data_IF_413735434266
#
_entry.id   IF_413735434266
#
_cell.length_a   1.000
_cell.length_b   1.000
_cell.length_c   1.000
_cell.angle_alpha   90.00
_cell.angle_beta   90.00
_cell.angle_gamma   90.00
#
_symmetry.space_group_name_H-M   'P 1'
#
loop_
_entity.id
_entity.type
_entity.pdbx_description
1 polymer ?
#
# COMPACT_ATOMS: atom_id res chain seq x y z
N UNK A 1 0.98 -2.38 -17.63
CA UNK A 1 -0.10 -2.01 -18.22
C UNK A 1 -1.08 -1.24 -17.34
N UNK A 2 -1.32 -1.91 -16.27
CA UNK A 2 -2.41 -1.29 -15.11
C UNK A 2 -1.81 -0.02 -14.50
N UNK A 3 -0.64 0.00 -14.37
CA UNK A 3 0.13 1.35 -13.12
C UNK A 3 0.22 2.04 -14.25
N UNK A 4 0.17 1.90 -15.58
CA UNK A 4 0.52 3.45 -16.65
C UNK A 4 -0.41 3.70 -16.85
N UNK A 5 -1.89 2.98 -16.59
CA UNK A 5 -3.01 3.70 -16.81
C UNK A 5 -3.41 4.44 -15.05
N UNK A 6 -3.30 3.90 -14.45
CA UNK A 6 -3.71 4.83 -12.97
C UNK A 6 -2.59 6.05 -12.84
N UNK A 7 -1.51 5.80 -12.91
CA UNK A 7 -0.97 7.56 -13.14
C UNK A 7 -1.33 8.31 -14.18
N UNK A 8 -1.84 7.97 -15.19
CA UNK A 8 -2.53 9.04 -16.08
C UNK A 8 -4.01 9.42 -15.77
N UNK A 9 -4.41 8.79 -15.08
CA UNK A 9 -5.74 9.04 -14.66
C UNK A 9 -5.79 9.48 -13.51
N UNK A 10 -4.70 9.44 -12.37
CA UNK A 10 -4.10 10.09 -11.09
C UNK A 10 -3.91 11.57 -12.07
N UNK A 11 -3.50 12.18 -12.78
CA UNK A 11 -3.01 13.04 -13.09
C UNK A 11 -1.39 13.48 -12.79
N UNK A 12 -0.71 12.96 -12.60
CA UNK A 12 0.75 12.72 -11.95
C UNK A 12 1.82 12.53 -13.10
N UNK A 13 2.69 13.21 -13.06
CA UNK A 13 4.01 12.73 -14.08
C UNK A 13 4.84 11.85 -14.53
N UNK A 14 4.10 10.40 -13.67
CA UNK A 14 4.77 9.10 -13.77
C UNK A 14 4.20 7.76 -14.92
N UNK A 15 5.12 7.42 -15.53
CA UNK A 15 4.91 6.18 -16.28
C UNK A 15 4.05 4.76 -15.41
N UNK A 16 4.65 3.95 -15.99
CA UNK A 16 4.00 2.91 -14.95
C UNK A 16 5.17 1.36 -15.23
N UNK A 17 5.74 1.08 -13.87
CA UNK A 17 6.16 0.10 -13.58
C UNK A 17 6.19 -0.55 -12.89
N UNK A 18 6.24 -2.29 -12.71
CA UNK A 18 6.21 -3.33 -11.88
C UNK A 18 7.21 -4.37 -11.69
N UNK A 19 7.59 -5.05 -10.30
CA UNK A 19 8.57 -5.64 -10.14
C UNK A 19 7.99 -6.78 -8.82
N UNK A 20 8.97 -7.40 -8.55
CA UNK A 20 8.99 -8.25 -7.10
C UNK A 20 9.81 -9.66 -7.50
N UNK A 21 9.75 -10.53 -6.62
CA UNK A 21 10.36 -11.82 -6.42
C UNK A 21 9.42 -13.01 -6.03
N UNK A 22 9.21 -14.07 -6.61
CA UNK A 22 8.60 -15.29 -6.78
C UNK A 22 8.85 -15.97 -5.02
N UNK A 23 8.36 -14.94 -3.97
CA UNK A 23 8.87 -16.15 -2.40
C UNK A 23 7.54 -16.05 -1.66
N UNK A 24 7.64 -16.86 -0.40
CA UNK A 24 6.69 -16.63 -0.02
C UNK A 24 7.69 -15.79 1.63
N UNK A 25 7.33 -14.79 1.94
CA UNK A 25 8.54 -13.60 3.02
C UNK A 25 8.14 -14.29 3.98
N UNK A 26 6.98 -14.86 4.55
CA UNK A 26 6.53 -15.59 5.93
C UNK A 26 7.58 -16.95 6.52
N UNK A 27 8.08 -17.33 5.24
CA UNK A 27 9.19 -18.22 5.18
C UNK A 27 10.55 -18.02 5.43
N UNK A 28 10.99 -16.52 5.49
CA UNK A 28 12.19 -16.00 5.64
C UNK A 28 12.35 -15.37 7.02
N UNK A 29 13.63 -15.34 7.62
CA UNK A 29 13.75 -14.52 8.86
C UNK A 29 14.49 -13.06 8.27
N UNK A 30 14.47 -12.25 9.04
CA UNK A 30 14.22 -10.44 8.42
C UNK A 30 15.97 -10.55 7.94
N UNK A 31 16.86 -11.17 8.58
CA UNK A 31 18.08 -11.46 7.81
C UNK A 31 18.15 -11.62 6.68
N UNK A 32 17.33 -13.01 5.99
CA UNK A 32 17.52 -13.55 4.98
C UNK A 32 16.46 -12.58 3.76
N UNK A 33 15.59 -12.16 4.46
CA UNK A 33 14.53 -11.02 3.27
C UNK A 33 15.14 -9.82 3.51
N UNK A 34 16.26 -9.40 4.37
CA UNK A 34 17.46 -8.03 3.78
C UNK A 34 18.33 -8.21 2.75
N UNK A 35 18.92 -9.76 3.26
CA UNK A 35 20.03 -10.39 1.98
C UNK A 35 19.15 -10.18 0.42
N UNK A 36 17.98 -10.61 0.27
CA UNK A 36 16.96 -11.04 -0.73
C UNK A 36 16.68 -9.38 -1.09
N UNK A 37 16.32 -8.51 -0.65
CA UNK A 37 16.18 -7.26 -1.23
C UNK A 37 17.21 -6.62 -1.44
N UNK A 38 18.17 -6.52 -0.75
CA UNK A 38 19.46 -5.94 -1.81
C UNK A 38 20.51 -6.70 -2.65
N UNK A 39 20.21 -7.96 -2.45
CA UNK A 39 20.32 -8.59 -3.91
C UNK A 39 19.49 -8.01 -5.18
N UNK A 40 18.68 -8.50 -4.90
CA UNK A 40 17.24 -8.00 -5.75
C UNK A 40 17.73 -6.67 -6.81
N UNK A 41 17.95 -5.66 -5.36
CA UNK A 41 18.33 -3.65 -5.86
C UNK A 41 19.64 -4.08 -6.47
N UNK A 42 20.77 -4.58 -6.26
CA UNK A 42 21.77 -4.74 -6.87
C UNK A 42 21.75 -4.94 -8.63
N UNK A 43 20.60 -6.23 -8.35
CA UNK A 43 20.90 -6.99 -9.92
C UNK A 43 19.56 -5.60 -10.64
N UNK A 44 19.13 -5.06 -10.10
CA UNK A 44 18.69 -3.99 -11.13
C UNK A 44 18.55 -2.41 -10.88
N UNK A 45 19.94 -2.25 -10.15
CA UNK A 45 20.11 -0.42 -9.93
C UNK A 45 20.59 0.07 -11.67
N UNK A 46 20.63 -0.66 -12.37
CA UNK A 46 20.92 0.38 -13.70
C UNK A 46 19.88 0.50 -14.64
N UNK A 47 18.61 -0.36 -14.21
CA UNK A 47 17.32 0.41 -14.50
C UNK A 47 16.40 1.66 -13.75
N UNK A 48 16.93 1.34 -12.11
CA UNK A 48 16.35 2.23 -11.71
C UNK A 48 17.43 4.09 -11.62
N UNK A 49 16.31 4.58 -11.46
CA UNK A 49 16.56 6.15 -10.77
C UNK A 49 15.68 7.16 -10.86
N UNK A 50 16.43 8.04 -9.90
CA UNK A 50 15.37 9.53 -9.42
C UNK A 50 14.52 10.03 -11.02
N UNK A 51 15.07 10.40 -11.85
CA UNK A 51 14.40 10.08 -13.22
C UNK A 51 14.02 9.47 -14.29
N UNK A 52 13.81 7.93 -13.59
CA UNK A 52 13.69 6.63 -14.70
C UNK A 52 13.15 6.04 -14.15
N UNK A 53 13.05 5.27 -13.06
CA UNK A 53 12.57 4.33 -11.97
C UNK A 53 12.32 4.23 -11.08
N UNK A 54 11.33 4.29 -10.30
CA UNK A 54 11.67 4.94 -8.32
C UNK A 54 10.17 3.83 -8.00
N UNK A 55 10.70 2.95 -6.79
CA UNK A 55 10.55 1.66 -6.29
C UNK A 55 9.39 2.06 -5.58
N UNK A 56 8.60 0.99 -5.43
CA UNK A 56 7.16 1.87 -3.75
C UNK A 56 6.83 -0.03 -3.38
N UNK A 57 6.09 0.06 -2.03
CA UNK A 57 5.82 -1.24 -1.56
C UNK A 57 4.80 -1.80 -2.01
N UNK A 58 4.91 -2.84 -2.38
CA UNK A 58 3.47 -3.82 -2.47
C UNK A 58 3.14 -5.12 -1.49
N UNK A 59 2.63 -5.67 -2.01
CA UNK A 59 2.28 -6.96 -0.85
C UNK A 59 3.46 -7.82 -0.79
N UNK A 60 3.51 -8.40 0.86
CA UNK A 60 5.01 -9.06 0.78
C UNK A 60 5.79 -8.19 1.49
N UNK A 61 5.95 -6.59 1.01
CA UNK A 61 6.77 -5.50 1.12
C UNK A 61 6.09 -4.74 2.16
N UNK A 62 6.76 -3.66 2.46
CA UNK A 62 6.74 -3.03 3.52
C UNK A 62 7.86 -1.19 3.95
N UNK A 63 7.94 -0.52 4.52
CA UNK A 63 8.60 0.76 4.61
C UNK A 63 9.53 0.55 5.00
N UNK A 64 10.13 -1.15 6.05
CA UNK A 64 11.20 -1.82 6.18
C UNK A 64 12.20 -1.75 5.05
N UNK A 65 11.36 -2.53 3.81
CA UNK A 65 11.81 -3.17 2.60
C UNK A 65 12.52 -1.83 2.07
N UNK A 66 11.65 -0.69 1.61
CA UNK A 66 11.91 0.51 1.08
C UNK A 66 13.21 1.20 1.63
N UNK A 67 13.31 0.98 2.76
CA UNK A 67 14.74 1.59 3.79
C UNK A 67 15.89 1.11 3.44
N UNK A 68 15.67 -0.28 3.11
CA UNK A 68 16.54 -1.20 2.90
C UNK A 68 17.07 -1.11 1.28
N UNK A 69 16.31 -0.62 0.38
CA UNK A 69 16.59 -0.58 -1.10
C UNK A 69 17.21 0.81 -1.44
N UNK A 70 16.59 1.73 -0.41
CA UNK A 70 17.51 3.38 -0.47
C UNK A 70 18.49 3.05 0.22
N UNK A 71 18.94 2.67 1.00
CA UNK A 71 20.37 2.15 1.29
C UNK A 71 21.39 1.26 0.39
N UNK A 72 21.09 0.23 0.08
CA UNK A 72 21.31 -0.31 -0.62
C UNK A 72 21.73 0.31 -2.15
N UNK A 73 21.13 1.05 -2.85
CA UNK A 73 21.21 1.72 -4.00
C UNK A 73 22.49 2.86 -3.73
N UNK A 74 22.17 3.36 -2.38
CA UNK A 74 23.33 4.56 -1.99
C UNK A 74 24.16 4.10 -1.94
N UNK A 75 24.61 2.99 -1.62
CA UNK A 75 25.97 2.62 -1.57
C UNK A 75 26.90 2.51 -2.89
N UNK A 76 26.32 2.75 -3.98
CA UNK A 76 26.76 2.73 -5.30
C UNK A 76 26.62 4.50 -5.46
N UNK A 77 25.46 4.81 -5.55
CA UNK A 77 24.96 6.01 -6.40
C UNK A 77 25.14 7.41 -5.51
N UNK A 78 25.34 6.92 -3.87
CA UNK A 78 25.01 8.17 -3.07
C UNK A 78 24.00 8.43 -2.37
N UNK A 79 23.92 9.35 -1.45
CA UNK A 79 22.82 8.95 -0.62
C UNK A 79 21.39 9.90 -1.42
N UNK A 80 20.15 9.05 -2.15
CA UNK A 80 19.37 9.27 -3.33
C UNK A 80 17.93 9.05 -2.65
N UNK A 81 17.33 9.53 -1.87
CA UNK A 81 16.30 8.89 -0.52
C UNK A 81 14.73 9.24 -1.97
N UNK A 82 15.00 9.69 -2.93
CA UNK A 82 13.98 9.83 -3.87
C UNK A 82 13.87 8.54 -4.54
N UNK A 83 14.72 7.55 -4.69
CA UNK A 83 14.77 6.10 -5.67
C UNK A 83 13.67 5.79 -5.13
N UNK A 84 13.14 5.43 -3.83
CA UNK A 84 12.04 4.83 -3.59
C UNK A 84 10.43 5.39 -2.65
N UNK A 85 9.32 5.42 -2.77
CA UNK A 85 8.18 5.87 -1.93
C UNK A 85 8.15 4.90 -1.28
N UNK A 86 6.93 5.31 0.28
CA UNK A 86 6.85 4.24 1.14
C UNK A 86 7.75 4.26 2.03
N UNK A 87 8.94 4.59 2.50
CA UNK A 87 9.96 4.93 3.96
C UNK A 87 9.21 5.04 4.78
N UNK A 88 9.98 4.83 5.69
CA UNK A 88 9.50 5.26 7.07
C UNK A 88 10.12 6.60 7.34
N UNK A 89 9.33 7.17 8.10
CA UNK A 89 8.99 8.76 7.99
C UNK A 89 10.62 9.28 8.28
N UNK A 90 11.52 8.89 9.25
CA UNK A 90 12.56 9.13 9.44
C UNK A 90 13.58 9.50 8.35
N UNK A 91 13.04 8.47 7.23
CA UNK A 91 14.20 8.18 6.21
C UNK A 91 13.27 8.95 5.09
N UNK A 92 12.26 10.24 5.37
CA UNK A 92 12.18 10.80 4.12
C UNK A 92 10.86 10.49 3.60
N UNK A 93 10.02 9.58 4.54
CA UNK A 93 9.18 8.81 3.98
C UNK A 93 7.60 10.20 4.16
N UNK A 94 6.78 10.56 3.31
CA UNK A 94 5.43 10.73 3.53
C UNK A 94 4.54 10.81 4.70
N UNK A 95 4.31 11.29 5.44
CA UNK A 95 3.00 10.94 6.36
C UNK A 95 1.78 10.83 5.68
N UNK A 96 0.95 10.12 6.18
CA UNK A 96 -0.80 9.06 5.54
C UNK A 96 -0.39 8.03 4.62
N UNK A 97 1.02 8.48 4.07
CA UNK A 97 1.25 7.39 2.67
C UNK A 97 1.14 5.75 2.96
N UNK A 98 0.83 5.42 4.30
CA UNK A 98 0.74 3.95 4.48
C UNK A 98 -1.00 3.89 4.58
N UNK A 99 -2.00 4.74 4.58
CA UNK A 99 -3.05 4.58 5.00
C UNK A 99 -3.81 4.89 3.38
N UNK A 100 -2.71 5.70 2.50
CA UNK A 100 -3.16 6.45 1.40
C UNK A 100 -4.23 5.35 0.20
N UNK A 101 -3.86 4.28 0.10
CA UNK A 101 -4.41 3.54 -1.46
C UNK A 101 -5.62 3.43 -0.43
N UNK A 102 -5.89 2.77 1.00
CA UNK A 102 -7.03 2.55 1.01
C UNK A 102 -8.43 3.66 1.80
N UNK A 103 -7.50 5.03 2.05
CA UNK A 103 -8.37 6.26 2.14
C UNK A 103 -8.67 6.62 1.01
N UNK A 104 -8.15 6.22 -0.26
CA UNK A 104 -8.34 6.72 -1.81
C UNK A 104 -9.57 6.01 -2.23
N UNK A 105 -9.50 4.37 -2.02
CA UNK A 105 -10.53 3.80 -2.61
C UNK A 105 -11.62 4.04 -2.04
N UNK A 106 -11.83 4.19 -0.32
CA UNK A 106 -12.85 4.69 0.04
C UNK A 106 -13.45 6.06 -0.41
N UNK A 107 -12.75 6.97 -0.45
CA UNK A 107 -13.37 8.15 -0.95
C UNK A 107 -14.01 7.60 -2.12
N UNK A 108 -13.08 7.39 -3.21
CA UNK A 108 -14.11 6.39 -4.40
C UNK A 108 -15.10 6.12 -4.04
N UNK A 109 -15.50 5.43 -3.44
CA UNK A 109 -16.24 4.70 -3.14
C UNK A 109 -17.62 5.39 -2.59
N UNK A 110 -16.96 6.25 -1.80
CA UNK A 110 -18.32 7.24 -0.77
C UNK A 110 -18.80 8.20 -1.92
N UNK A 111 -17.95 8.70 -2.88
CA UNK A 111 -18.38 9.20 -3.90
C UNK A 111 -19.53 8.55 -5.03
N UNK A 112 -18.92 7.11 -5.39
CA UNK A 112 -20.17 6.10 -6.15
C UNK A 112 -20.90 6.23 -5.56
N UNK A 113 -21.10 5.95 -4.19
CA UNK A 113 -22.44 5.68 -3.92
C UNK A 113 -23.66 6.95 -3.47
N UNK A 114 -23.07 8.13 -3.69
CA UNK A 114 -23.59 9.28 -3.60
C UNK A 114 -24.30 9.26 -4.96
N UNK A 115 -23.16 9.34 -6.21
CA UNK A 115 -23.67 9.24 -7.20
C UNK A 115 -24.85 8.47 -7.56
N UNK A 116 -25.15 7.23 -6.97
CA UNK A 116 -25.90 6.47 -6.89
C UNK A 116 -27.49 6.43 -6.44
N UNK A 117 -26.93 8.13 -5.88
CA UNK A 117 -28.39 8.34 -4.95
C UNK A 117 -28.43 8.01 -3.36
N UNK A 118 -27.26 7.57 -3.01
CA UNK A 118 -27.51 7.17 -1.25
C UNK A 118 -26.68 7.66 -0.48
N UNK A 119 -26.08 7.21 0.65
CA UNK A 119 -25.06 8.32 1.36
C UNK A 119 -24.73 6.96 2.17
N UNK A 120 -23.42 7.00 2.34
CA UNK A 120 -22.25 5.98 3.34
C UNK A 120 -23.32 5.32 4.11
N UNK A 121 -23.97 6.30 5.15
CA UNK A 121 -24.62 5.80 6.58
C UNK A 121 -26.03 4.59 6.30
N UNK A 122 -26.71 5.02 4.48
CA UNK A 122 -27.43 4.25 4.40
C UNK A 122 -27.04 2.76 3.73
N UNK A 123 -25.73 2.46 3.92
CA UNK A 123 -25.17 1.39 3.10
C UNK A 123 -24.46 0.34 4.06
N UNK A 124 -24.17 -0.79 3.99
CA UNK A 124 -23.57 -1.88 4.24
C UNK A 124 -22.09 -1.90 3.63
N UNK A 125 -21.07 -2.20 4.18
CA UNK A 125 -19.35 -2.54 3.91
C UNK A 125 -18.78 -4.17 4.21
N UNK A 126 -18.57 -4.34 3.14
CA UNK A 126 -17.64 -5.90 3.32
C UNK A 126 -16.20 -5.68 3.13
N UNK A 127 -15.19 -5.96 3.94
CA UNK A 127 -13.82 -5.56 2.95
C UNK A 127 -12.93 -6.92 3.21
N UNK A 128 -12.61 -7.28 1.69
CA UNK A 128 -11.81 -8.23 1.48
C UNK A 128 -10.79 -8.08 1.76
N UNK A 129 -9.39 -8.71 2.51
CA UNK A 129 -8.30 -8.36 2.82
C UNK A 129 -8.01 -7.36 3.71
N UNK A 130 -7.82 -7.40 5.33
CA UNK A 130 -7.41 -6.71 5.87
C UNK A 130 -5.86 -6.08 6.37
N UNK A 131 -5.27 -6.00 5.72
CA UNK A 131 -4.00 -5.61 5.51
C UNK A 131 -3.67 -3.96 5.70
N UNK A 132 -3.12 -3.09 5.24
CA UNK A 132 -2.90 -2.06 5.52
C UNK A 132 -3.37 -1.34 4.40
N UNK A 133 -3.85 -1.72 3.90
CA UNK A 133 -5.01 -0.96 2.39
C UNK A 133 -6.25 -1.25 2.86
N UNK A 134 -6.91 -2.66 3.42
CA UNK A 134 -7.96 -2.47 3.70
C UNK A 134 -8.46 -1.93 5.45
N UNK A 135 -7.84 -2.18 6.05
CA UNK A 135 -7.86 -1.71 7.34
C UNK A 135 -7.78 -0.08 6.94
N UNK A 136 -7.22 0.87 5.94
CA UNK A 136 -7.52 2.10 6.10
C UNK A 136 -8.87 2.55 5.42
N UNK A 137 -8.96 1.61 4.50
CA UNK A 137 -10.53 1.96 3.87
C UNK A 137 -11.64 1.64 4.77
N UNK A 138 -11.75 0.26 5.56
CA UNK A 138 -12.70 0.10 6.67
C UNK A 138 -12.58 1.37 7.20
N UNK A 139 -11.85 1.74 7.94
CA UNK A 139 -11.29 2.90 9.28
C UNK A 139 -12.22 4.05 8.11
N UNK A 140 -11.84 4.36 7.46
CA UNK A 140 -12.30 5.53 6.35
C UNK A 140 -13.70 5.69 6.10
N UNK A 141 -13.97 4.17 5.48
CA UNK A 141 -15.54 3.99 5.19
C UNK A 141 -16.57 3.71 6.86
N UNK A 142 -16.07 3.00 7.69
CA UNK A 142 -16.75 3.66 9.01
C UNK A 142 -16.61 5.02 9.22
N UNK A 143 -15.51 5.93 9.76
CA UNK A 143 -15.56 7.48 9.52
C UNK A 143 -16.58 8.58 8.54
N UNK A 144 -16.49 8.21 7.48
CA UNK A 144 -17.59 8.21 6.59
C UNK A 144 -19.34 8.14 6.97
N UNK A 145 -19.21 7.24 7.99
CA UNK A 145 -20.86 6.92 8.80
C UNK A 145 -21.23 5.40 8.29
N UNK A 146 -20.37 4.84 6.95
CA UNK A 146 -20.46 3.10 6.44
C UNK A 146 -20.81 2.06 7.74
N UNK A 147 -21.75 1.41 7.61
CA UNK A 147 -21.87 0.43 8.67
C UNK A 147 -20.98 -0.89 8.07
N UNK A 148 -19.85 -0.83 8.23
CA UNK A 148 -18.28 -2.16 7.71
C UNK A 148 -19.21 -3.48 8.79
N UNK A 149 -19.72 -4.44 8.04
CA UNK A 149 -20.05 -5.49 8.74
C UNK A 149 -19.37 -6.51 8.46
N UNK A 150 -18.60 -6.78 7.70
CA UNK A 150 -17.58 -7.73 7.71
C UNK A 150 -15.89 -7.53 7.20
N UNK A 151 -15.37 -8.26 7.77
CA UNK A 151 -13.82 -8.47 6.78
C UNK A 151 -13.63 -9.58 6.88
N UNK A 152 -12.28 -9.60 5.85
CA UNK A 152 -11.49 -11.02 6.20
C UNK A 152 -9.94 -10.69 5.91
N UNK A 153 -9.27 -11.50 6.15
CA UNK A 153 -7.86 -12.13 6.06
C UNK A 153 -7.38 -13.43 5.58
N UNK A 154 -6.18 -13.56 5.06
CA UNK A 154 -5.71 -14.37 5.33
C UNK A 154 -6.09 -16.27 6.47
N UNK A 155 -6.14 -15.53 7.11
CA UNK A 155 -6.73 -16.79 8.64
C UNK A 155 -8.63 -16.99 8.50
N UNK A 156 -9.05 -15.94 8.08
CA UNK A 156 -10.43 -16.55 7.80
C UNK A 156 -11.31 -15.19 7.69
N UNK A 157 -12.54 -14.80 8.07
CA UNK A 157 -13.61 -13.55 7.81
C UNK A 157 -14.52 -13.31 8.97
N UNK A 158 -14.35 -12.26 9.74
CA UNK A 158 -15.62 -12.02 10.71
C UNK A 158 -16.85 -11.34 10.06
N UNK A 159 -18.13 -11.68 11.14
CA UNK A 159 -18.95 -10.61 10.43
C UNK A 159 -19.65 -10.69 11.36
N UNK A 160 -20.22 -9.37 11.65
CA UNK A 160 -21.26 -8.54 12.65
C UNK A 160 -22.24 -7.50 12.10
N UNK A 161 -23.52 -8.34 11.74
CA UNK A 161 -24.26 -7.30 10.75
C UNK A 161 -25.16 -6.11 11.50
N UNK A 162 -24.46 -6.13 12.83
CA UNK A 162 -24.94 -4.74 13.75
C UNK A 162 -24.21 -3.85 13.49
N UNK A 163 -22.41 -4.15 12.51
CA UNK A 163 -21.46 -3.24 12.54
C UNK A 163 -20.16 -4.12 13.13
N UNK A 164 -19.02 -4.01 12.69
CA UNK A 164 -17.77 -4.04 13.46
C UNK A 164 -17.49 -2.69 14.15
N UNK A 165 -16.78 -3.14 15.01
CA UNK A 165 -15.61 -1.98 16.11
C UNK A 165 -14.56 -2.11 15.08
N UNK A 166 -14.23 -0.89 13.70
CA UNK A 166 -12.85 -0.76 13.03
C UNK A 166 -12.07 -0.63 14.11
N UNK A 167 -11.56 0.47 15.22
CA UNK A 167 -10.94 0.85 16.03
C UNK A 167 -10.51 -0.31 16.90
N UNK A 168 -11.19 -1.27 17.57
CA UNK A 168 -10.79 -2.58 18.07
C UNK A 168 -10.16 -3.76 17.11
N UNK A 169 -9.94 -3.68 16.24
CA UNK A 169 -9.60 -4.13 15.36
C UNK A 169 -8.20 -4.10 14.29
N UNK A 170 -7.92 -3.13 14.27
CA UNK A 170 -6.97 -2.51 14.04
C UNK A 170 -5.45 -2.80 15.20
#
# INVERSE_FOLDING_TARGET
>A
MLITRKTALADVPFGGAKGGVCVNPRELSTSELNRLTRCYTMSMHHVLGVNRDIMSPDLGTSAQTMAWIMDDYGSIHGHTPEIVTGKPIELGGSLGRTEAPGRGAAVVGCRAIVDGGSTPEENTVAVQGFGAVGAAAAQTMSDAGAKVIAVSDVDGAIINTSGLNIPALL
#
